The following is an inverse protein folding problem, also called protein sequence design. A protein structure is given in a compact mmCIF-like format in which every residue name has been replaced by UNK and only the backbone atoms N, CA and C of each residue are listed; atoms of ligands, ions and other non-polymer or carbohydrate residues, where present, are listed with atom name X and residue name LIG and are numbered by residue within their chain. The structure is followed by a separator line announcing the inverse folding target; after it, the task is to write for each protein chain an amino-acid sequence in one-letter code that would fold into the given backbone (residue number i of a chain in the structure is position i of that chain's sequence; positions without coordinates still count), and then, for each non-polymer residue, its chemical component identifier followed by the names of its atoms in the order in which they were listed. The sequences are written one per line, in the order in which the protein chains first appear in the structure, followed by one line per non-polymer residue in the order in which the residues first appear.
data_IF_133352518579
#
_entry.id   IF_133352518579
#
_cell.length_a   1.000
_cell.length_b   1.000
_cell.length_c   1.000
_cell.angle_alpha   90.00
_cell.angle_beta   90.00
_cell.angle_gamma   90.00
#
_symmetry.space_group_name_H-M   'P 1'
#
loop_
_entity.id
_entity.type
_entity.pdbx_description
1 polymer ?
#
# COMPACT_ATOMS: atom_id res chain seq x y z
N UNK A 1 -0.50 26.91 0.65
CA UNK A 1 0.89 26.01 -0.31
C UNK A 1 0.86 24.37 0.09
N UNK A 2 1.38 24.26 1.12
CA UNK A 2 2.11 23.12 1.51
C UNK A 2 1.29 21.48 0.99
N UNK A 3 -0.08 21.70 0.91
CA UNK A 3 -1.53 20.57 0.67
C UNK A 3 -1.20 20.71 -1.06
N UNK A 4 -1.29 21.26 -1.63
CA UNK A 4 -0.94 21.61 -3.34
C UNK A 4 0.29 20.73 -3.53
N UNK A 5 1.31 20.82 -2.88
CA UNK A 5 2.84 20.53 -3.24
C UNK A 5 2.29 17.97 -2.78
N UNK A 6 1.65 18.21 -1.96
CA UNK A 6 1.66 16.61 -1.47
C UNK A 6 0.12 16.32 -2.56
N UNK A 7 -0.66 16.88 -2.78
CA UNK A 7 -1.52 16.77 -4.13
C UNK A 7 -0.62 16.38 -5.40
N UNK A 8 -0.23 17.56 -5.61
CA UNK A 8 1.06 17.34 -7.13
C UNK A 8 1.70 16.07 -6.67
N UNK A 9 2.42 15.96 -5.50
CA UNK A 9 3.31 14.32 -5.53
C UNK A 9 2.60 12.87 -5.60
N UNK A 10 1.58 13.29 -5.18
CA UNK A 10 0.72 11.90 -5.28
C UNK A 10 -0.29 11.86 -7.29
N UNK A 11 0.01 12.99 -7.54
CA UNK A 11 -0.68 13.27 -8.78
C UNK A 11 0.43 12.62 -9.80
N UNK A 12 2.03 12.94 -9.51
CA UNK A 12 3.36 12.54 -10.15
C UNK A 12 3.23 11.11 -9.88
N UNK A 13 3.41 10.69 -8.66
CA UNK A 13 3.71 9.07 -8.50
C UNK A 13 2.34 8.14 -9.25
N UNK A 14 1.18 8.66 -8.76
CA UNK A 14 0.16 7.90 -9.40
C UNK A 14 0.10 8.01 -11.00
N UNK A 15 0.52 9.43 -11.77
CA UNK A 15 1.13 9.12 -13.54
C UNK A 15 2.38 8.37 -14.02
N UNK A 16 3.56 8.34 -12.94
CA UNK A 16 4.23 7.13 -12.61
C UNK A 16 3.77 6.23 -13.04
N UNK A 17 2.99 5.53 -11.86
CA UNK A 17 2.74 4.33 -12.29
C UNK A 17 1.20 3.51 -13.38
N UNK A 18 0.25 5.01 -13.41
CA UNK A 18 -0.21 4.90 -14.72
C UNK A 18 0.85 4.87 -16.09
N UNK A 19 1.63 5.60 -16.37
CA UNK A 19 2.26 5.57 -17.30
C UNK A 19 3.19 4.16 -17.75
N UNK A 20 3.87 3.20 -16.02
CA UNK A 20 4.55 1.97 -16.32
C UNK A 20 3.07 1.04 -16.35
N UNK A 21 1.72 1.04 -16.02
CA UNK A 21 0.80 0.08 -16.22
C UNK A 21 0.55 0.19 -17.97
N UNK A 22 0.35 1.33 -18.38
CA UNK A 22 0.36 1.58 -20.17
C UNK A 22 1.30 1.30 -20.19
N UNK A 23 2.51 1.57 -20.50
CA UNK A 23 3.64 0.82 -21.02
C UNK A 23 3.56 -0.60 -21.28
N UNK A 24 3.21 -1.31 -20.20
CA UNK A 24 3.04 -2.64 -20.06
C UNK A 24 1.49 -2.96 -20.96
N UNK A 25 0.62 -2.55 -20.84
CA UNK A 25 -0.41 -2.74 -21.85
C UNK A 25 -0.23 -2.84 -23.21
N UNK A 26 0.51 -1.63 -23.63
CA UNK A 26 0.72 -1.79 -24.67
C UNK A 26 2.03 -2.51 -25.04
N UNK A 27 3.03 -3.20 -24.54
CA UNK A 27 3.71 -4.48 -24.73
C UNK A 27 2.87 -5.71 -24.57
N UNK A 28 2.02 -5.84 -24.47
CA UNK A 28 1.11 -7.17 -23.88
C UNK A 28 0.46 -7.14 -25.49
N UNK A 29 -0.34 -6.12 -25.30
CA UNK A 29 -1.15 -6.05 -26.76
C UNK A 29 -0.20 -6.57 -28.30
N UNK A 30 1.14 -5.57 -28.30
CA UNK A 30 2.26 -5.73 -29.17
C UNK A 30 2.55 -7.13 -29.07
N UNK A 31 3.32 -7.73 -27.81
CA UNK A 31 3.49 -9.37 -27.50
C UNK A 31 2.74 -9.86 -28.38
N UNK A 32 1.39 -9.71 -28.34
CA UNK A 32 0.22 -10.98 -28.43
C UNK A 32 0.00 -10.84 -30.02
N UNK A 33 0.09 -10.15 -30.58
CA UNK A 33 0.30 -10.21 -32.35
C UNK A 33 1.10 -10.12 -33.29
N UNK A 34 2.16 -10.36 -32.29
CA UNK A 34 3.63 -11.03 -32.84
C UNK A 34 3.11 -12.13 -32.65
N UNK A 35 2.79 -13.18 -31.76
CA UNK A 35 2.77 -14.04 -31.35
C UNK A 35 1.83 -14.90 -32.44
N UNK A 36 0.44 -13.72 -32.69
CA UNK A 36 0.03 -14.56 -33.62
C UNK A 36 0.26 -14.80 -35.08
N UNK A 37 1.11 -13.77 -35.51
CA UNK A 37 1.89 -13.56 -36.79
C UNK A 37 3.34 -14.86 -36.70
N UNK A 38 3.95 -15.12 -35.58
CA UNK A 38 4.71 -16.01 -36.10
C UNK A 38 4.21 -18.07 -35.63
N UNK A 39 2.78 -18.12 -34.91
CA UNK A 39 2.04 -18.94 -35.01
C UNK A 39 1.64 -19.46 -36.53
N UNK A 40 1.90 -18.93 -37.04
CA UNK A 40 1.52 -19.41 -38.33
C UNK A 40 2.61 -19.62 -39.50
N UNK A 41 4.10 -19.36 -39.34
CA UNK A 41 4.89 -19.63 -39.92
C UNK A 41 6.16 -21.03 -39.97
N UNK A 42 6.10 -21.47 -38.78
CA UNK A 42 7.29 -22.33 -38.63
C UNK A 42 6.85 -24.16 -37.70
N UNK A 43 6.55 -24.84 -38.86
CA UNK A 43 6.82 -26.39 -38.21
C UNK A 43 7.54 -26.85 -39.67
N UNK A 44 8.84 -27.62 -39.23
CA UNK A 44 10.07 -28.77 -39.56
C UNK A 44 11.05 -28.66 -39.06
N UNK A 45 11.32 -29.56 -38.34
CA UNK A 45 13.05 -30.99 -38.09
C UNK A 45 13.33 -30.48 -36.75
N UNK A 46 13.50 -30.92 -35.91
CA UNK A 46 14.10 -31.96 -36.15
C UNK A 46 13.90 -33.29 -34.82
N UNK A 47 13.04 -34.46 -34.01
CA UNK A 47 12.23 -34.47 -33.15
C UNK A 47 12.88 -34.94 -31.99
N UNK A 48 14.02 -35.72 -32.19
CA UNK A 48 14.72 -37.22 -30.88
C UNK A 48 15.46 -36.05 -29.87
N UNK A 49 16.56 -34.76 -30.29
CA UNK A 49 16.69 -34.67 -29.34
C UNK A 49 16.90 -33.48 -28.50
N UNK A 50 15.28 -32.60 -29.20
CA UNK A 50 14.80 -31.74 -29.22
C UNK A 50 14.27 -31.82 -27.30
N UNK A 51 13.29 -32.94 -27.83
CA UNK A 51 12.22 -33.80 -26.79
C UNK A 51 13.04 -34.01 -25.37
N UNK A 52 14.42 -34.46 -25.21
CA UNK A 52 14.36 -34.59 -24.23
C UNK A 52 15.59 -33.42 -23.73
N UNK A 53 15.64 -31.90 -24.07
CA UNK A 53 15.90 -31.09 -23.57
C UNK A 53 14.69 -30.48 -23.52
N UNK A 54 13.62 -29.91 -24.34
CA UNK A 54 12.39 -29.66 -23.72
C UNK A 54 11.66 -30.13 -22.52
N UNK A 55 11.76 -31.44 -22.18
CA UNK A 55 11.22 -32.25 -21.01
C UNK A 55 12.31 -31.87 -19.93
N UNK A 56 13.51 -31.83 -19.60
CA UNK A 56 14.70 -31.04 -18.68
C UNK A 56 14.00 -29.85 -18.47
N UNK A 57 13.81 -29.23 -19.46
CA UNK A 57 13.64 -27.78 -18.97
C UNK A 57 12.52 -27.22 -18.83
N UNK A 58 11.23 -28.08 -19.00
CA UNK A 58 9.76 -27.70 -18.56
C UNK A 58 10.03 -28.34 -17.28
N UNK A 59 11.02 -29.30 -16.32
CA UNK A 59 11.20 -29.64 -15.15
C UNK A 59 12.04 -28.57 -14.43
N UNK A 60 13.28 -27.87 -14.96
CA UNK A 60 13.94 -27.27 -14.05
C UNK A 60 12.89 -25.92 -13.86
N UNK A 61 11.90 -25.75 -15.09
CA UNK A 61 11.43 -24.34 -14.68
C UNK A 61 10.08 -24.52 -13.54
N UNK A 62 9.38 -25.95 -13.30
CA UNK A 62 8.78 -26.15 -12.65
C UNK A 62 9.29 -26.34 -11.25
N UNK A 63 10.39 -26.68 -11.01
CA UNK A 63 11.33 -26.69 -10.01
C UNK A 63 11.31 -25.26 -9.37
N UNK A 64 11.64 -24.68 -10.22
CA UNK A 64 11.80 -23.01 -9.85
C UNK A 64 10.63 -22.52 -9.65
N UNK A 65 9.54 -22.74 -10.36
CA UNK A 65 7.96 -22.21 -10.03
C UNK A 65 7.45 -22.64 -8.50
N UNK A 66 7.83 -23.91 -7.77
CA UNK A 66 7.50 -24.74 -6.35
C UNK A 66 8.54 -24.09 -5.70
N UNK A 67 9.92 -23.45 -5.47
CA UNK A 67 11.05 -22.46 -4.99
C UNK A 67 9.92 -21.46 -4.39
N UNK A 68 9.81 -20.83 -5.91
CA UNK A 68 8.93 -19.41 -5.73
C UNK A 68 8.03 -19.50 -4.51
N UNK A 69 6.84 -20.32 -5.03
CA UNK A 69 5.90 -20.57 -4.37
C UNK A 69 6.06 -20.90 -2.67
N UNK A 70 7.59 -21.79 -2.27
CA UNK A 70 8.20 -21.36 -0.82
C UNK A 70 8.28 -20.26 -0.36
N UNK A 71 9.68 -19.64 -1.66
CA UNK A 71 9.77 -18.41 -1.03
C UNK A 71 8.76 -17.06 -0.94
N UNK A 72 7.73 -17.25 -1.35
CA UNK A 72 6.37 -16.24 -1.41
C UNK A 72 5.92 -16.52 0.35
N UNK A 73 5.86 -18.44 0.89
CA UNK A 73 5.14 -18.50 1.76
C UNK A 73 6.00 -17.74 3.09
N UNK A 74 7.55 -18.14 2.79
CA UNK A 74 8.22 -17.42 3.88
C UNK A 74 8.15 -15.77 3.80
N UNK A 75 8.24 -15.29 2.48
CA UNK A 75 7.86 -14.29 2.60
C UNK A 75 6.78 -13.09 3.17
N UNK A 76 5.45 -13.78 2.90
CA UNK A 76 4.16 -13.35 3.27
C UNK A 76 4.48 -13.62 4.88
N UNK A 77 4.79 -14.93 5.54
CA UNK A 77 4.88 -15.27 6.94
C UNK A 77 5.65 -13.79 7.38
N UNK A 78 7.20 -13.48 7.15
CA UNK A 78 7.73 -12.68 7.02
C UNK A 78 6.96 -11.32 7.77
N UNK A 79 6.15 -11.00 6.40
CA UNK A 79 5.47 -9.95 6.35
C UNK A 79 4.01 -9.61 7.74
N UNK A 80 4.11 -10.92 8.06
CA UNK A 80 2.43 -11.02 9.05
C UNK A 80 3.10 -10.60 10.45
N UNK A 81 4.09 -10.92 10.53
CA UNK A 81 5.04 -10.49 12.12
C UNK A 81 5.36 -8.95 12.02
N UNK A 82 5.79 -8.77 11.24
CA UNK A 82 5.72 -6.75 11.00
C UNK A 82 4.29 -6.26 10.91
N UNK A 83 3.25 -6.74 10.13
CA UNK A 83 1.93 -5.90 10.26
C UNK A 83 1.09 -6.36 11.57
N UNK A 84 1.54 -7.64 12.40
CA UNK A 84 1.18 -7.83 13.61
C UNK A 84 1.98 -6.56 14.78
N UNK A 85 3.18 -6.09 14.53
CA UNK A 85 3.90 -5.33 15.41
C UNK A 85 2.74 -3.66 14.90
N UNK A 86 2.49 -3.08 13.70
CA UNK A 86 1.54 -2.45 13.34
C UNK A 86 0.35 -2.58 13.99
N UNK A 87 -0.55 -3.38 13.98
CA UNK A 87 -2.10 -4.04 14.76
C UNK A 87 -1.84 -3.85 15.98
N UNK A 88 -1.09 -4.45 16.81
CA UNK A 88 -0.60 -4.06 18.19
C UNK A 88 -0.19 -3.15 19.30
N UNK A 89 -0.13 -2.01 18.33
CA UNK A 89 0.17 -0.88 18.56
C UNK A 89 -0.82 -0.11 19.13
N UNK A 90 -1.78 -0.20 20.78
CA UNK A 90 -2.40 0.43 21.31
C UNK A 90 -1.91 1.57 22.04
N UNK A 91 -0.89 1.33 21.81
CA UNK A 91 0.00 2.55 22.32
C UNK A 91 0.01 4.29 21.50
N UNK A 92 0.05 3.99 20.61
CA UNK A 92 -0.24 5.40 19.46
C UNK A 92 -1.85 5.52 19.34
N UNK A 93 -3.01 4.61 19.87
CA UNK A 93 -4.08 5.18 19.48
C UNK A 93 -4.64 5.81 20.95
N UNK A 94 -3.81 5.36 21.88
CA UNK A 94 -3.78 6.40 23.07
C UNK A 94 -3.72 7.51 23.03
N UNK A 95 -2.07 7.54 22.51
CA UNK A 95 -1.13 8.80 22.51
C UNK A 95 -1.94 9.98 21.37
N UNK A 96 -2.58 9.50 20.34
CA UNK A 96 -3.66 10.09 19.84
C UNK A 96 -4.87 10.92 20.94
N UNK A 97 -5.44 9.66 20.72
CA UNK A 97 -6.84 10.14 22.17
C UNK A 97 -6.34 11.47 22.70
N UNK A 98 -5.16 10.96 24.42
CA UNK A 98 -4.76 12.26 25.21
C UNK A 98 -4.26 13.53 23.72
N UNK A 99 -3.52 12.87 23.11
CA UNK A 99 -3.30 14.90 22.20
C UNK A 99 -4.96 15.05 21.90
N UNK A 100 -5.58 13.99 21.59
CA UNK A 100 -7.09 15.65 21.42
C UNK A 100 -7.62 15.66 22.78
N UNK A 101 -7.34 14.94 23.81
CA UNK A 101 -8.20 15.33 25.36
C UNK A 101 -7.14 17.25 25.77
N UNK A 102 -5.81 16.49 26.11
CA UNK A 102 -5.19 17.74 25.80
C UNK A 102 -5.49 18.96 25.36
N UNK A 103 -5.73 18.97 23.96
CA UNK A 103 -5.71 19.96 22.98
C UNK A 103 -7.49 20.81 23.28
N UNK A 104 -8.18 19.63 23.83
CA UNK A 104 -9.66 20.38 23.64
C UNK A 104 -9.71 20.87 25.52
N UNK A 105 -9.18 20.03 26.53
CA UNK A 105 -8.88 21.01 27.67
C UNK A 105 -8.04 21.70 27.97
N UNK A 106 -6.89 21.72 27.21
CA UNK A 106 -5.99 23.02 26.90
C UNK A 106 -7.00 24.68 26.59
N UNK A 107 -8.06 24.27 25.42
CA UNK A 107 -8.42 25.05 24.93
C UNK A 107 -9.86 25.62 26.17
N UNK A 108 -10.20 24.80 26.72
CA UNK A 108 -11.19 25.06 28.10
C UNK A 108 -10.49 25.69 29.06
N UNK A 109 -9.38 26.00 29.18
CA UNK A 109 -8.93 26.55 30.49
C UNK A 109 -8.45 27.94 30.03
N UNK A 110 -8.32 28.50 28.66
CA UNK A 110 -7.61 28.93 28.06
C UNK A 110 -8.68 30.41 27.52
N UNK A 111 -9.84 29.96 27.36
CA UNK A 111 -10.49 29.90 26.15
C UNK A 111 -11.32 31.71 26.32
N UNK A 112 -10.36 32.50 27.44
CA UNK A 112 -10.69 33.41 27.59
C UNK A 112 -9.57 34.90 26.86
N UNK A 113 -8.50 33.69 26.53
CA UNK A 113 -7.17 34.56 26.22
C UNK A 113 -6.87 34.01 24.58
N UNK A 114 -7.91 33.14 24.24
CA UNK A 114 -7.70 32.65 22.61
C UNK A 114 -8.84 33.23 21.83
N UNK A 115 -8.90 34.30 21.61
CA UNK A 115 -9.95 34.85 20.67
C UNK A 115 -9.39 34.45 18.92
N UNK A 116 -8.96 33.23 18.70
CA UNK A 116 -8.24 33.48 17.36
C UNK A 116 -9.30 32.41 16.48
N UNK A 117 -10.14 31.64 16.77
CA UNK A 117 -10.85 30.76 15.93
C UNK A 117 -12.53 32.13 16.32
N UNK A 118 -12.72 32.10 14.52
CA UNK A 118 -13.90 33.31 14.67
C UNK A 118 -15.72 32.51 15.01
N UNK A 119 -15.24 31.23 15.20
CA UNK A 119 -16.73 30.50 16.02
C UNK A 119 -16.74 30.55 17.21
N UNK A 120 -15.42 30.76 18.45
CA UNK A 120 -15.01 30.88 19.75
C UNK A 120 -15.36 32.36 20.05
N UNK A 121 -15.24 33.49 19.22
CA UNK A 121 -16.02 34.53 19.60
C UNK A 121 -17.50 34.93 20.18
N UNK A 122 -18.43 34.14 19.79
CA UNK A 122 -19.74 34.05 19.51
C UNK A 122 -20.41 32.87 20.48
N UNK A 123 -19.02 32.53 20.67
CA UNK A 123 -19.45 31.06 21.93
C UNK A 123 -18.96 31.37 23.47
N UNK A 124 -18.50 32.92 23.47
CA UNK A 124 -18.17 33.12 24.92
C UNK A 124 -20.02 33.76 25.62
N UNK A 125 -20.46 34.35 24.54
CA UNK A 125 -21.70 34.74 24.92
C UNK A 125 -22.99 33.39 24.96
N UNK A 126 -22.59 32.09 24.34
CA UNK A 126 -23.40 31.51 24.41
C UNK A 126 -24.12 30.41 26.27
N UNK A 127 -25.36 30.54 25.76
CA UNK A 127 -25.90 30.15 27.38
C UNK A 127 -25.35 28.19 27.53
N UNK A 128 -25.48 27.38 28.49
CA UNK A 128 -25.62 26.42 28.29
C UNK A 128 -26.25 25.47 27.14
N UNK A 129 -27.10 25.19 27.17
CA UNK A 129 -28.09 24.98 25.93
C UNK A 129 -27.79 25.19 24.12
N UNK A 130 -27.47 26.45 24.35
CA UNK A 130 -26.32 26.45 23.04
C UNK A 130 -25.41 25.67 22.73
N UNK A 131 -24.40 25.71 23.78
CA UNK A 131 -22.75 24.78 23.94
C UNK A 131 -23.37 23.22 24.38
N UNK A 132 -24.58 23.07 24.66
CA UNK A 132 -25.07 21.60 24.80
C UNK A 132 -25.23 21.26 23.06
N UNK A 133 -26.20 22.22 22.64
CA UNK A 133 -26.23 22.02 20.92
C UNK A 133 -24.96 21.94 19.86
N UNK A 134 -23.64 22.94 20.33
CA UNK A 134 -22.93 22.64 19.09
C UNK A 134 -22.12 21.41 19.48
N UNK A 135 -21.64 21.31 20.73
CA UNK A 135 -21.31 19.59 21.49
C UNK A 135 -21.58 18.66 20.52
N UNK A 136 -23.06 18.39 20.77
CA UNK A 136 -22.96 17.19 19.95
C UNK A 136 -23.09 17.71 18.51
N UNK A 137 -23.11 18.68 18.01
CA UNK A 137 -23.15 18.59 16.72
C UNK A 137 -21.74 19.05 15.89
N UNK A 138 -21.18 20.28 15.84
CA UNK A 138 -20.03 20.49 15.28
C UNK A 138 -18.52 20.22 16.37
N UNK A 139 -18.74 20.43 17.68
CA UNK A 139 -17.98 19.78 18.68
C UNK A 139 -17.66 17.99 17.93
N UNK A 140 -18.60 17.37 17.91
CA UNK A 140 -18.56 15.87 17.42
C UNK A 140 -17.99 15.64 16.50
N UNK A 141 -18.32 16.29 15.06
CA UNK A 141 -17.75 16.29 14.13
C UNK A 141 -16.36 16.49 13.83
N UNK A 142 -16.38 17.65 14.36
CA UNK A 142 -14.63 18.07 15.03
C UNK A 142 -13.44 17.16 15.14
N UNK A 143 -13.82 16.02 16.17
CA UNK A 143 -13.51 15.75 16.64
C UNK A 143 -13.35 13.96 16.00
N UNK A 144 -14.30 13.62 15.01
CA UNK A 144 -14.72 12.40 14.27
C UNK A 144 -13.90 12.62 13.22
N UNK A 145 -13.41 13.70 12.38
CA UNK A 145 -12.55 14.00 11.31
C UNK A 145 -11.43 13.93 11.84
N UNK A 146 -10.83 14.38 13.25
CA UNK A 146 -9.72 14.39 13.32
C UNK A 146 -9.59 12.63 13.11
N UNK A 147 -10.39 12.06 13.91
CA UNK A 147 -9.88 10.56 13.94
C UNK A 147 -10.15 10.01 12.37
N UNK A 148 -10.97 10.17 11.20
CA UNK A 148 -10.50 9.63 10.20
C UNK A 148 -9.91 10.40 9.40
N UNK A 149 -9.27 11.29 9.66
CA UNK A 149 -7.62 12.24 9.23
C UNK A 149 -6.62 11.07 9.48
N UNK A 150 -6.74 10.43 10.84
CA UNK A 150 -5.37 10.16 11.78
C UNK A 150 -5.93 8.64 11.27
N UNK A 151 -6.71 7.87 10.85
CA UNK A 151 -7.05 6.52 10.77
C UNK A 151 -6.21 6.37 9.01
N UNK A 152 -7.21 7.47 8.31
CA UNK A 152 -6.73 7.52 6.68
C UNK A 152 -4.98 7.71 6.88
N UNK A 153 -4.46 8.17 7.68
CA UNK A 153 -2.96 8.80 7.48
C UNK A 153 -2.14 6.95 7.48
N UNK A 154 -2.63 6.86 8.84
CA UNK A 154 -2.33 5.40 9.22
C UNK A 154 -2.31 4.24 8.41
N UNK A 155 -3.86 4.28 7.54
CA UNK A 155 -3.99 3.36 6.24
C UNK A 155 -2.84 3.40 5.25
N UNK A 156 -2.66 4.82 4.89
CA UNK A 156 -1.75 5.06 3.86
C UNK A 156 -0.23 4.35 4.31
N UNK A 157 0.18 4.91 5.84
CA UNK A 157 1.33 4.76 6.23
C UNK A 157 1.57 2.46 5.93
N UNK A 158 0.31 1.88 6.45
CA UNK A 158 0.60 0.43 6.41
C UNK A 158 0.66 -0.03 5.18
N UNK A 159 0.03 0.28 3.82
CA UNK A 159 0.09 0.07 2.56
C UNK A 159 1.74 0.40 2.17
N UNK A 160 1.87 1.50 2.61
CA UNK A 160 3.53 2.02 2.13
C UNK A 160 4.35 1.07 2.65
N UNK A 161 4.26 0.33 3.08
CA UNK A 161 5.37 -0.68 4.39
C UNK A 161 4.92 -2.06 3.83
N UNK A 162 3.57 -2.58 3.26
CA UNK A 162 3.74 -3.60 2.58
C UNK A 162 4.46 -3.74 1.69
N UNK A 163 3.74 -2.22 0.55
CA UNK A 163 4.00 -1.82 -1.11
C UNK A 163 5.47 -2.00 -1.00
N UNK A 164 6.28 -1.47 -0.15
CA UNK A 164 7.56 -1.42 -0.11
C UNK A 164 8.31 -2.64 0.11
N UNK A 165 7.85 -3.85 1.16
CA UNK A 165 8.56 -5.07 0.82
C UNK A 165 8.44 -6.18 -0.27
N UNK A 166 6.75 -5.91 -0.96
CA UNK A 166 6.54 -6.48 -1.80
C UNK A 166 7.04 -6.48 -2.62
N UNK A 167 7.08 -5.00 -3.54
CA UNK A 167 8.27 -4.32 -4.43
C UNK A 167 9.68 -4.99 -4.67
N UNK A 168 9.78 -4.92 -3.08
CA UNK A 168 11.81 -5.61 -2.82
C UNK A 168 11.89 -6.86 -3.80
N UNK A 169 10.73 -7.98 -2.63
CA UNK A 169 10.90 -9.30 -2.83
C UNK A 169 10.43 -9.39 -4.73
N UNK A 170 9.70 -9.00 -4.99
CA UNK A 170 9.20 -8.49 -6.54
C UNK A 170 10.38 -9.11 -7.76
N UNK A 171 11.17 -7.48 -7.09
CA UNK A 171 12.09 -7.20 -8.29
C UNK A 171 13.35 -8.13 -8.02
N UNK A 172 14.02 -8.89 -6.61
CA UNK A 172 14.21 -9.30 -6.69
C UNK A 172 14.12 -11.07 -7.22
N UNK A 173 12.57 -11.15 -6.88
CA UNK A 173 12.57 -12.43 -7.89
C UNK A 173 12.77 -12.41 -9.94
N UNK A 174 12.17 -10.94 -10.06
CA UNK A 174 12.69 -10.89 -11.36
C UNK A 174 13.84 -11.21 -11.89
N UNK A 175 15.03 -10.21 -10.99
CA UNK A 175 16.19 -9.96 -11.00
C UNK A 175 17.05 -11.28 -11.25
N UNK A 176 16.18 -12.81 -9.95
CA UNK A 176 16.82 -14.03 -10.33
C UNK A 176 16.13 -14.76 -11.84
N UNK A 177 14.83 -13.99 -11.90
CA UNK A 177 14.42 -15.30 -13.55
C UNK A 177 15.27 -14.64 -14.52
N UNK A 178 15.80 -13.17 -14.33
CA UNK A 178 16.51 -12.46 -15.23
C UNK A 178 17.85 -13.27 -15.60
N UNK A 179 18.51 -13.85 -14.44
CA UNK A 179 19.94 -14.05 -14.42
C UNK A 179 19.60 -15.35 -15.01
N UNK A 180 18.72 -16.79 -14.46
CA UNK A 180 18.93 -17.47 -15.01
C UNK A 180 18.74 -17.51 -16.70
N UNK A 181 17.88 -17.10 -16.88
CA UNK A 181 17.60 -16.94 -18.70
C UNK A 181 19.01 -16.58 -19.36
N UNK A 182 19.70 -15.37 -18.61
CA UNK A 182 20.66 -14.96 -19.21
C UNK A 182 21.81 -15.47 -19.06
N UNK A 183 22.14 -16.29 -18.12
CA UNK A 183 23.30 -17.34 -18.19
C UNK A 183 23.01 -18.43 -18.71
N UNK A 184 22.11 -18.93 -18.99
CA UNK A 184 21.59 -20.25 -20.16
C UNK A 184 21.73 -19.60 -21.60
N UNK A 185 22.25 -18.55 -21.83
CA UNK A 185 22.11 -17.94 -23.02
C UNK A 185 23.25 -16.57 -23.55
N UNK A 186 23.66 -16.47 -22.21
CA UNK A 186 25.19 -15.93 -22.61
C UNK A 186 26.42 -16.47 -21.76
N UNK A 187 25.87 -17.84 -21.52
CA UNK A 187 27.10 -18.57 -20.89
C UNK A 187 27.84 -17.92 -19.58
N UNK A 188 27.39 -16.02 -19.84
CA UNK A 188 28.19 -15.39 -18.54
C UNK A 188 27.20 -14.63 -17.66
N UNK A 189 27.47 -14.01 -16.15
CA UNK A 189 26.74 -13.10 -16.31
C UNK A 189 27.85 -11.80 -16.31
N UNK A 190 27.01 -10.45 -16.25
CA UNK A 190 27.56 -9.05 -16.24
C UNK A 190 28.37 -8.65 -14.71
N UNK A 191 29.52 -8.44 -15.44
CA UNK A 191 29.88 -7.28 -14.39
C UNK A 191 28.84 -6.40 -13.39
N UNK A 192 28.89 -6.51 -12.48
CA UNK A 192 27.99 -5.71 -11.34
C UNK A 192 26.54 -6.02 -11.58
N UNK A 193 26.04 -7.05 -12.00
CA UNK A 193 24.94 -7.56 -11.78
C UNK A 193 24.01 -7.35 -10.68
N UNK A 194 24.23 -8.04 -9.89
CA UNK A 194 23.69 -7.85 -7.99
C UNK A 194 23.43 -6.30 -7.48
N UNK A 195 23.79 -5.16 -8.11
CA UNK A 195 24.03 -3.70 -7.89
C UNK A 195 22.92 -3.33 -9.42
N UNK A 196 22.90 -3.83 -10.05
CA UNK A 196 21.91 -3.28 -10.97
C UNK A 196 20.66 -3.08 -10.78
N UNK A 197 20.03 -2.56 -11.12
CA UNK A 197 18.01 -2.62 -11.10
C UNK A 197 17.94 -2.96 -11.89
N UNK A 198 16.67 -4.07 -11.99
CA UNK A 198 16.22 -4.89 -12.55
C UNK A 198 15.74 -4.11 -13.72
N UNK A 199 15.42 -2.81 -13.92
CA UNK A 199 13.96 -2.35 -14.43
C UNK A 199 15.77 -2.04 -15.97
N UNK A 200 16.88 -1.91 -15.84
CA UNK A 200 18.07 -1.75 -16.32
C UNK A 200 18.28 -3.33 -17.20
N UNK A 201 18.19 -4.42 -16.21
CA UNK A 201 18.33 -5.65 -16.31
C UNK A 201 17.70 -6.26 -17.81
N UNK A 202 16.49 -5.87 -16.96
CA UNK A 202 15.08 -6.11 -18.28
C UNK A 202 15.74 -5.19 -19.88
N UNK A 203 15.59 -4.04 -19.89
CA UNK A 203 16.21 -3.38 -20.74
C UNK A 203 17.16 -4.03 -21.54
N UNK A 204 18.22 -4.40 -21.18
CA UNK A 204 19.16 -5.41 -21.38
C UNK A 204 18.81 -6.06 -21.90
N UNK A 205 17.87 -7.13 -21.72
CA UNK A 205 17.60 -8.45 -21.94
C UNK A 205 16.78 -8.42 -22.90
N UNK A 206 15.78 -7.24 -23.22
CA UNK A 206 14.76 -6.97 -24.32
C UNK A 206 15.62 -6.66 -25.88
N UNK A 207 16.66 -6.28 -25.43
CA UNK A 207 17.52 -6.16 -26.75
C UNK A 207 18.42 -7.28 -27.14
N UNK A 208 18.05 -8.26 -26.77
CA UNK A 208 18.94 -9.95 -27.21
C UNK A 208 17.89 -10.75 -27.62
N UNK A 209 18.00 -11.44 -28.89
CA UNK A 209 16.96 -11.77 -29.74
C UNK A 209 16.58 -12.89 -28.81
N UNK A 210 17.09 -13.86 -28.23
CA UNK A 210 16.57 -14.91 -27.52
C UNK A 210 14.84 -14.85 -26.49
N UNK A 211 15.62 -12.95 -25.85
CA UNK A 211 14.54 -12.91 -25.08
C UNK A 211 12.81 -12.58 -25.93
N UNK A 212 12.94 -12.28 -26.55
CA UNK A 212 11.84 -11.81 -27.62
C UNK A 212 11.63 -13.17 -28.65
N UNK A 213 12.36 -13.28 -28.97
CA UNK A 213 12.29 -15.25 -29.93
C UNK A 213 12.11 -16.16 -29.52
N UNK A 214 12.41 -17.06 -28.28
CA UNK A 214 12.75 -17.57 -27.58
C UNK A 214 10.78 -18.02 -27.15
N UNK A 215 10.23 -18.82 -27.75
CA UNK A 215 8.67 -19.29 -27.17
C UNK A 215 8.97 -19.99 -25.41
N UNK A 216 9.75 -20.76 -25.26
CA UNK A 216 9.70 -21.12 -23.64
C UNK A 216 10.24 -19.50 -23.09
N UNK A 217 11.10 -18.90 -23.46
CA UNK A 217 11.03 -17.68 -22.37
C UNK A 217 9.69 -16.83 -22.17
N UNK A 218 9.55 -16.45 -23.50
CA UNK A 218 8.22 -16.07 -23.71
C UNK A 218 6.79 -16.86 -22.84
N UNK A 219 7.06 -17.99 -22.88
CA UNK A 219 5.74 -18.49 -21.43
C UNK A 219 6.73 -18.72 -20.19
N UNK A 220 7.66 -18.86 -19.96
CA UNK A 220 7.73 -18.59 -18.79
C UNK A 220 7.09 -17.23 -18.29
N UNK A 221 7.88 -16.15 -18.74
CA UNK A 221 7.62 -14.56 -18.52
C UNK A 221 6.19 -14.18 -19.03
N UNK A 222 5.17 -14.88 -19.25
CA UNK A 222 4.00 -14.44 -18.90
C UNK A 222 3.28 -15.03 -18.12
N UNK A 223 3.40 -16.93 -17.99
CA UNK A 223 3.26 -17.26 -16.74
C UNK A 223 3.84 -16.79 -15.13
N UNK A 224 5.04 -16.42 -15.26
CA UNK A 224 5.88 -16.01 -14.32
C UNK A 224 4.58 -14.33 -13.65
N UNK A 225 4.82 -13.52 -15.08
CA UNK A 225 4.26 -12.18 -14.41
C UNK A 225 2.56 -12.28 -13.87
N UNK A 226 1.98 -13.27 -14.59
CA UNK A 226 0.45 -13.40 -13.99
C UNK A 226 0.66 -14.48 -12.86
N UNK A 227 1.56 -14.72 -12.22
CA UNK A 227 1.60 -15.53 -11.25
C UNK A 227 1.79 -14.09 -9.91
N UNK A 228 3.00 -13.48 -10.01
CA UNK A 228 3.25 -12.27 -10.07
C UNK A 228 1.94 -11.67 -9.63
N UNK A 229 0.85 -11.26 -10.54
CA UNK A 229 -0.26 -10.24 -10.32
C UNK A 229 -1.02 -11.01 -9.40
N UNK A 230 -1.32 -12.56 -9.56
CA UNK A 230 -2.63 -12.64 -8.68
C UNK A 230 -2.03 -12.92 -7.30
N UNK A 231 -0.64 -12.67 -6.74
CA UNK A 231 -0.10 -12.33 -5.81
C UNK A 231 0.00 -10.75 -5.18
N UNK A 232 0.02 -10.15 -6.31
CA UNK A 232 0.04 -8.77 -5.81
C UNK A 232 -1.84 -8.70 -5.50
N UNK A 233 -2.95 -9.14 -6.30
CA UNK A 233 -4.11 -8.85 -6.05
C UNK A 233 -4.58 -9.56 -4.67
N UNK A 234 -3.92 -10.74 -4.48
CA UNK A 234 -4.20 -11.55 -3.43
C UNK A 234 -3.94 -10.49 -1.65
N UNK A 235 -2.54 -10.21 -2.00
CA UNK A 235 -2.69 -9.28 -0.99
C UNK A 235 -3.01 -7.76 -0.75
N UNK A 236 -3.50 -7.23 -1.81
CA UNK A 236 -3.99 -5.95 -2.08
C UNK A 236 -5.42 -6.27 -1.14
N UNK A 237 -6.14 -7.37 -1.78
CA UNK A 237 -7.47 -8.01 -0.91
C UNK A 237 -7.61 -7.94 0.58
N UNK A 238 -6.50 -9.10 0.42
CA UNK A 238 -6.46 -9.83 2.26
C UNK A 238 -6.10 -8.46 3.20
N UNK A 239 -5.33 -7.48 2.76
CA UNK A 239 -4.91 -6.28 3.38
C UNK A 239 -6.16 -5.25 3.64
N UNK A 240 -6.62 -4.77 2.77
CA UNK A 240 -7.89 -4.04 2.46
C UNK A 240 -8.99 -5.13 3.66
N UNK A 241 -8.89 -6.09 3.87
CA UNK A 241 -10.27 -6.84 4.70
C UNK A 241 -9.37 -6.67 6.00
N UNK A 242 -8.21 -6.82 6.55
CA UNK A 242 -7.56 -6.89 7.74
C UNK A 242 -7.97 -5.34 8.44
N UNK A 243 -7.81 -4.26 7.18
CA UNK A 243 -7.32 -2.65 7.63
C UNK A 243 -9.15 -2.33 8.17
N UNK A 244 -9.76 -3.18 7.33
CA UNK A 244 -11.54 -2.69 7.52
C UNK A 244 -11.76 -3.15 8.87
N UNK A 245 -11.66 -4.41 8.86
CA UNK A 245 -11.96 -5.03 10.21
C UNK A 245 -11.32 -4.80 11.59
N UNK A 246 -9.50 -3.98 11.21
CA UNK A 246 -9.29 -3.39 12.46
C UNK A 246 -9.65 -1.88 12.91
N UNK A 247 -9.76 -1.34 11.60
CA UNK A 247 -10.98 0.14 11.61
C UNK A 247 -12.33 -0.48 12.40
N UNK A 248 -12.89 -0.81 11.99
CA UNK A 248 -14.23 -1.62 12.89
C UNK A 248 -14.19 -1.59 14.07
N UNK A 249 -13.00 -2.59 14.84
CA UNK A 249 -13.29 -2.35 16.20
C UNK A 249 -12.51 -1.18 16.69
N UNK A 250 -11.61 -0.39 16.15
CA UNK A 250 -11.05 0.34 16.63
C UNK A 250 -12.24 2.05 17.31
N UNK A 251 -13.01 1.98 15.60
CA UNK A 251 -14.31 2.85 15.74
C UNK A 251 -15.37 2.83 16.70
N UNK A 252 -15.42 1.46 17.17
CA UNK A 252 -16.53 1.31 18.43
C UNK A 252 -15.70 1.87 19.66
N UNK A 253 -14.25 1.41 19.81
CA UNK A 253 -13.63 1.85 20.87
C UNK A 253 -13.41 3.46 21.25
N UNK A 254 -13.44 3.97 20.00
CA UNK A 254 -13.37 5.68 19.68
C UNK A 254 -14.39 6.48 19.99
N UNK A 255 -15.59 5.89 19.37
CA UNK A 255 -16.93 6.41 19.83
C UNK A 255 -17.35 6.61 20.69
N UNK A 256 -17.15 5.38 21.82
CA UNK A 256 -17.20 5.19 23.06
C UNK A 256 -16.59 6.33 23.85
N UNK A 257 -15.50 6.34 23.59
CA UNK A 257 -13.90 7.13 24.57
C UNK A 257 -14.94 8.41 24.28
N UNK A 258 -15.01 8.77 22.49
CA UNK A 258 -15.77 10.32 22.32
C UNK A 258 -16.90 10.69 23.25
N UNK A 259 -17.82 9.88 23.33
CA UNK A 259 -19.30 10.11 23.54
C UNK A 259 -18.86 10.45 25.09
N UNK A 260 -18.31 10.02 26.16
CA UNK A 260 -17.69 9.53 27.73
C UNK A 260 -16.91 11.46 27.85
N UNK A 261 -15.86 11.33 26.41
CA UNK A 261 -15.47 12.59 26.71
C UNK A 261 -16.27 13.59 26.63
N UNK A 262 -16.91 13.82 25.54
CA UNK A 262 -17.89 14.94 25.33
C UNK A 262 -19.00 15.37 26.27
N UNK A 263 -19.41 14.06 26.89
CA UNK A 263 -20.02 14.25 28.04
C UNK A 263 -19.74 15.09 29.48
N UNK A 264 -18.31 14.70 29.27
CA UNK A 264 -17.24 15.24 30.77
C UNK A 264 -16.94 17.05 30.28
N UNK A 265 -16.80 16.78 29.22
CA UNK A 265 -16.69 18.13 28.65
C UNK A 265 -17.44 19.07 29.03
N UNK A 266 -18.90 18.52 28.92
CA UNK A 266 -19.92 19.72 28.80
C UNK A 266 -20.31 20.05 30.20
N UNK A 267 -20.08 18.90 31.68
CA UNK A 267 -19.99 19.02 32.60
C UNK A 267 -19.16 20.06 33.01
N UNK A 268 -17.78 20.31 32.94
CA UNK A 268 -16.83 21.37 33.22
C UNK A 268 -17.72 22.46 32.58
N UNK A 269 -18.20 22.82 31.55
CA UNK A 269 -18.88 23.73 31.12
C UNK A 269 -20.05 24.54 31.62
N UNK A 270 -20.61 23.01 31.94
CA UNK A 270 -21.68 23.27 33.22
C UNK A 270 -21.66 24.33 34.38
N UNK A 271 -20.56 23.53 34.96
CA UNK A 271 -19.68 24.06 36.11
C UNK A 271 -19.00 25.25 36.16
N UNK A 272 -18.22 25.63 34.96
CA UNK A 272 -18.12 27.02 34.60
C UNK A 272 -18.90 28.09 34.68
N UNK A 273 -20.10 27.83 33.58
CA UNK A 273 -21.32 28.73 33.72
C UNK A 273 -21.85 29.09 35.19
N UNK A 274 -22.20 28.31 35.88
CA UNK A 274 -22.60 27.94 37.18
C UNK A 274 -22.00 29.49 38.38
N UNK A 275 -20.19 29.18 38.02
CA UNK A 275 -19.14 29.88 39.26
C UNK A 275 -19.29 31.08 38.30
N UNK A 276 -19.64 31.55 36.97
CA UNK A 276 -19.91 33.15 36.76
C UNK A 276 -21.19 33.52 36.62
N UNK A 277 -21.92 33.28 37.07
CA UNK A 277 -23.37 33.40 37.55
C UNK A 277 -23.64 33.91 38.79
N UNK A 278 -22.58 34.01 39.86
CA UNK A 278 -22.29 34.62 41.83
C UNK A 278 -21.52 35.63 41.39
#
# INVERSE_FOLDING_TARGET
MQVAFIVLYIFSVLLDLSGAADILKDFFDKSRKEIERFTHVTLNDTSEGTEKVEEWVKDEWSEWMTEMQMDWEEFTSSLESEKNKWFGKKEEMIEFIKSIEDKWLHFIQNMHEMHKFGILKISSMWNYSEWQEWIHKDGKRIIEAQWDNWTTSNKTLYYKLIMKEWFKWKNQKIKQWLKRNWIYHEGRILQNWERMPYTKILAMSEKKPWFNSNAQIMNERDCFLNWIKKKEDFLENEESDKWENWKYYKNDFFQKWMDSFLSYWLNIKKQDILHNQC
#
